data_IF_840987865886
#
_entry.id   IF_840987865886
#
_cell.length_a   1.000
_cell.length_b   1.000
_cell.length_c   1.000
_cell.angle_alpha   90.00
_cell.angle_beta   90.00
_cell.angle_gamma   90.00
#
_symmetry.space_group_name_H-M   'P 1'
#
loop_
_entity.id
_entity.type
_entity.pdbx_description
1 polymer ?
#
# COMPACT_ATOMS: atom_id res chain seq x y z
N UNK A 1 -12.75 34.27 -52.30
CA UNK A 1 -13.72 33.44 -52.55
C UNK A 1 -14.02 32.18 -52.69
N UNK A 2 -14.11 31.12 -51.00
CA UNK A 2 -15.23 30.36 -50.97
C UNK A 2 -15.07 28.71 -51.71
N UNK A 3 -14.54 27.99 -50.85
CA UNK A 3 -15.26 27.00 -50.43
C UNK A 3 -14.13 25.99 -49.55
N UNK A 4 -14.05 25.91 -48.31
CA UNK A 4 -14.53 24.54 -47.16
C UNK A 4 -14.43 23.16 -48.07
N UNK A 5 -13.78 22.24 -47.34
CA UNK A 5 -13.91 20.80 -47.34
C UNK A 5 -12.55 20.06 -46.54
N UNK A 6 -12.51 19.98 -45.14
CA UNK A 6 -12.95 18.92 -44.38
C UNK A 6 -12.60 17.55 -44.33
N UNK A 7 -11.69 17.12 -44.33
CA UNK A 7 -10.93 15.40 -44.92
C UNK A 7 -9.81 15.50 -43.93
N UNK A 8 -9.47 14.14 -43.23
CA UNK A 8 -9.76 13.11 -42.31
C UNK A 8 -9.04 12.72 -41.39
N UNK A 9 -9.51 13.20 -40.40
CA UNK A 9 -9.39 12.14 -39.15
C UNK A 9 -9.74 11.13 -39.27
N UNK A 10 -8.47 9.69 -38.98
CA UNK A 10 -8.79 8.75 -39.22
C UNK A 10 -7.39 8.10 -38.66
N UNK A 11 -7.18 8.38 -37.24
CA UNK A 11 -6.51 7.73 -36.40
C UNK A 11 -6.71 6.67 -35.37
N UNK A 12 -7.45 5.38 -36.02
CA UNK A 12 -7.74 3.82 -35.57
C UNK A 12 -6.85 3.05 -35.47
N UNK A 13 -6.20 2.72 -34.71
CA UNK A 13 -5.28 1.69 -34.06
C UNK A 13 -4.36 1.78 -33.08
N UNK A 14 -4.45 1.64 -31.60
CA UNK A 14 -5.10 0.69 -31.50
C UNK A 14 -5.05 0.75 -29.91
N UNK A 15 -5.91 0.53 -29.18
CA UNK A 15 -6.04 0.35 -27.27
C UNK A 15 -5.18 -1.08 -27.16
N UNK A 16 -3.72 -0.72 -26.92
CA UNK A 16 -3.15 -1.71 -26.07
C UNK A 16 -3.74 -1.70 -24.97
N UNK A 17 -4.52 -2.08 -24.95
CA UNK A 17 -5.08 -2.55 -23.38
C UNK A 17 -3.97 -2.71 -22.43
N UNK A 18 -3.17 -1.92 -21.53
CA UNK A 18 -2.72 -1.69 -20.63
C UNK A 18 -3.40 -1.74 -19.33
N UNK A 19 -4.44 -2.62 -19.27
CA UNK A 19 -5.45 -3.01 -18.35
C UNK A 19 -4.57 -3.61 -17.29
N UNK A 20 -3.78 -2.84 -16.93
CA UNK A 20 -3.06 -3.18 -15.27
C UNK A 20 -4.36 -2.67 -14.90
N UNK A 21 -5.23 -3.68 -14.41
CA UNK A 21 -6.16 -3.58 -13.19
C UNK A 21 -5.13 -3.39 -11.90
N UNK A 22 -4.40 -2.68 -11.62
CA UNK A 22 -3.62 -2.26 -10.13
C UNK A 22 -4.61 -2.76 -9.20
N UNK A 23 -5.21 -3.47 -8.46
CA UNK A 23 -6.02 -3.59 -7.28
C UNK A 23 -6.18 -2.21 -6.28
N UNK A 24 -6.87 -1.82 -6.60
CA UNK A 24 -7.00 -0.42 -5.81
C UNK A 24 -6.74 -0.22 -4.47
N UNK A 25 -6.92 -1.67 -3.98
CA UNK A 25 -6.97 -1.82 -2.53
C UNK A 25 -5.76 -3.15 -2.10
N UNK A 26 -4.57 -3.26 -2.88
CA UNK A 26 -3.43 -4.05 -2.44
C UNK A 26 -2.55 -3.76 -1.06
N UNK A 27 -3.58 -4.79 0.02
CA UNK A 27 -2.86 -4.51 1.15
C UNK A 27 -1.50 -4.89 1.79
N UNK A 28 -0.64 -5.53 0.49
CA UNK A 28 0.48 -5.84 0.10
C UNK A 28 1.31 -4.70 -0.08
N UNK A 29 0.58 -3.97 -0.87
CA UNK A 29 1.89 -2.62 -1.53
C UNK A 29 1.54 -1.60 -0.11
N UNK A 30 0.47 -1.68 0.53
CA UNK A 30 0.64 -1.02 1.88
C UNK A 30 1.40 -1.27 2.89
N UNK A 31 1.52 -2.61 2.93
CA UNK A 31 2.46 -3.29 3.96
C UNK A 31 3.73 -3.31 3.58
N UNK A 32 3.94 -3.43 2.64
CA UNK A 32 5.64 -2.78 1.53
C UNK A 32 5.72 -0.84 1.70
N UNK A 33 4.65 -0.38 1.43
CA UNK A 33 4.49 0.96 1.71
C UNK A 33 5.53 1.07 3.43
N UNK A 34 4.53 0.64 3.91
CA UNK A 34 4.96 0.84 5.56
C UNK A 34 6.16 0.08 6.19
N UNK A 35 6.41 -0.98 6.06
CA UNK A 35 7.63 -1.77 6.03
C UNK A 35 8.91 -0.41 5.46
N UNK A 36 8.61 0.31 4.51
CA UNK A 36 9.84 0.66 3.75
C UNK A 36 9.98 2.24 4.82
N UNK A 37 8.75 2.03 5.06
CA UNK A 37 9.05 3.68 6.54
C UNK A 37 9.74 3.56 7.00
N UNK A 38 9.79 1.88 7.68
CA UNK A 38 10.12 1.84 9.37
C UNK A 38 11.92 1.42 9.02
N UNK A 39 11.82 0.94 7.91
CA UNK A 39 13.18 0.69 7.89
C UNK A 39 14.46 2.22 7.69
N UNK A 40 13.68 3.21 7.12
CA UNK A 40 13.66 4.53 6.83
C UNK A 40 13.68 5.40 8.35
N UNK A 41 13.13 5.08 8.68
CA UNK A 41 13.08 5.53 10.50
C UNK A 41 13.88 4.87 11.08
N UNK A 42 14.67 3.51 11.18
CA UNK A 42 15.79 2.90 11.89
C UNK A 42 17.06 2.68 11.68
N UNK A 43 17.34 3.64 9.75
CA UNK A 43 18.45 3.64 9.14
C UNK A 43 18.82 5.33 9.76
N UNK A 44 17.49 6.31 9.88
CA UNK A 44 17.49 7.58 10.15
C UNK A 44 18.09 7.82 11.93
N UNK A 45 17.73 6.76 12.48
CA UNK A 45 17.63 6.77 14.15
C UNK A 45 16.82 6.93 14.57
N UNK A 46 15.60 6.58 13.97
CA UNK A 46 14.40 7.96 14.74
C UNK A 46 13.69 6.59 15.41
N UNK A 47 14.12 5.49 15.09
CA UNK A 47 13.55 4.00 15.79
C UNK A 47 14.45 3.85 16.56
N UNK A 48 14.78 3.21 18.04
CA UNK A 48 15.41 2.29 18.84
C UNK A 48 15.34 0.79 18.27
N UNK A 49 16.20 0.12 18.00
CA UNK A 49 16.62 -1.40 17.97
C UNK A 49 15.27 -2.13 18.61
N UNK A 50 14.92 -1.84 19.86
CA UNK A 50 13.30 -2.23 20.45
C UNK A 50 12.34 -2.12 19.85
N UNK A 51 12.02 -0.69 19.76
CA UNK A 51 11.08 0.15 18.30
C UNK A 51 10.78 -0.76 17.24
N UNK A 52 12.02 -1.20 16.46
CA UNK A 52 12.11 -1.71 15.21
C UNK A 52 11.30 -2.86 15.40
N UNK A 53 11.77 -3.41 16.02
CA UNK A 53 11.66 -5.22 16.30
C UNK A 53 10.08 -4.99 16.76
N UNK A 54 9.71 -4.54 17.66
CA UNK A 54 8.07 -4.35 17.73
C UNK A 54 7.26 -4.08 16.65
N UNK A 55 7.54 -3.33 15.27
CA UNK A 55 7.43 -2.65 14.22
C UNK A 55 7.31 -3.51 13.09
N UNK A 56 8.14 -4.20 13.31
CA UNK A 56 8.40 -5.34 12.32
C UNK A 56 7.73 -6.56 13.03
N UNK A 57 7.69 -7.22 13.95
CA UNK A 57 6.60 -7.87 14.31
C UNK A 57 4.94 -8.05 14.04
N UNK A 58 4.97 -6.37 13.77
CA UNK A 58 3.40 -5.91 13.54
C UNK A 58 3.63 -6.51 12.14
N UNK A 59 4.28 -5.99 11.24
CA UNK A 59 4.18 -5.82 10.05
C UNK A 59 4.09 -7.90 9.38
N UNK A 60 5.16 -8.56 10.65
CA UNK A 60 4.97 -10.18 10.58
C UNK A 60 3.41 -10.38 10.63
N UNK A 61 2.62 -9.59 11.61
CA UNK A 61 1.19 -10.47 11.90
C UNK A 61 0.08 -9.98 10.54
N UNK A 62 0.21 -8.99 10.56
CA UNK A 62 0.23 -7.84 9.35
C UNK A 62 -0.19 -9.08 8.24
N UNK A 63 0.87 -9.49 7.76
CA UNK A 63 1.33 -10.02 6.30
C UNK A 63 0.62 -11.61 6.49
N UNK A 64 0.64 -11.80 7.89
CA UNK A 64 0.11 -13.28 7.94
C UNK A 64 -1.31 -13.18 7.54
N UNK A 65 -2.24 -12.32 8.51
CA UNK A 65 -2.95 -11.39 8.12
C UNK A 65 -3.99 -11.24 6.62
N UNK A 66 -2.93 -10.83 6.23
CA UNK A 66 -3.48 -11.00 4.66
C UNK A 66 -3.33 -12.12 4.19
N UNK A 67 -2.26 -13.23 3.90
CA UNK A 67 -1.85 -14.58 3.41
C UNK A 67 -3.38 -15.42 3.96
N UNK A 68 -3.80 -14.96 5.01
CA UNK A 68 -4.88 -16.02 5.48
C UNK A 68 -6.30 -15.60 4.98
N UNK A 69 -6.71 -14.29 4.80
CA UNK A 69 -7.61 -13.83 4.29
C UNK A 69 -7.88 -14.17 2.27
N UNK A 70 -6.67 -14.54 1.97
CA UNK A 70 -6.35 -14.26 0.62
C UNK A 70 -6.39 -16.00 0.27
N UNK A 71 -6.85 -17.03 1.42
CA UNK A 71 -6.95 -18.46 1.06
C UNK A 71 -8.04 -18.99 0.36
N UNK A 72 -9.15 -18.17 0.79
CA UNK A 72 -10.40 -18.22 0.00
C UNK A 72 -10.45 -17.48 -1.32
N UNK A 73 -9.10 -16.82 -2.05
CA UNK A 73 -9.56 -15.98 -3.40
C UNK A 73 -10.42 -15.01 -3.12
N UNK A 74 -10.92 -14.44 -2.19
CA UNK A 74 -11.47 -13.37 -2.06
C UNK A 74 -11.23 -12.76 -0.73
N UNK A 75 -10.90 -11.17 -0.19
CA UNK A 75 -10.83 -11.05 0.99
C UNK A 75 -12.34 -10.36 1.32
N UNK A 76 -13.15 -10.56 2.62
CA UNK A 76 -14.25 -9.87 2.84
C UNK A 76 -14.33 -8.47 3.65
N UNK A 77 -15.49 -7.62 3.92
CA UNK A 77 -15.10 -6.70 4.44
C UNK A 77 -14.81 -6.78 5.55
N UNK A 78 -15.21 -7.44 6.80
CA UNK A 78 -15.16 -8.13 7.72
C UNK A 78 -13.34 -8.37 8.34
N UNK A 79 -12.73 -8.93 6.84
CA UNK A 79 -11.04 -8.60 7.25
C UNK A 79 -10.69 -7.97 6.49
N UNK A 80 -10.76 -7.16 5.64
CA UNK A 80 -10.57 -6.25 4.80
C UNK A 80 -10.45 -5.12 6.11
N UNK A 81 -11.20 -4.41 6.87
CA UNK A 81 -11.41 -3.95 7.65
C UNK A 81 -10.65 -4.60 9.25
N UNK A 82 -9.82 -5.64 9.07
CA UNK A 82 -9.14 -6.24 10.42
C UNK A 82 -7.50 -5.66 10.21
N UNK A 83 -7.32 -6.10 8.82
CA UNK A 83 -5.95 -5.63 7.69
C UNK A 83 -6.28 -4.38 8.04
N UNK A 84 -6.93 -3.14 7.54
CA UNK A 84 -6.96 -2.14 7.85
C UNK A 84 -6.45 -1.83 9.00
N UNK A 85 -7.66 -1.77 9.84
CA UNK A 85 -6.89 -1.44 11.27
C UNK A 85 -5.93 -1.91 11.94
N UNK A 86 -5.23 -3.39 11.25
CA UNK A 86 -3.59 -3.67 11.79
C UNK A 86 -2.33 -2.31 11.56
N UNK A 87 -2.91 -2.04 10.08
CA UNK A 87 -2.19 -1.12 8.62
C UNK A 87 -2.23 0.33 9.64
N UNK A 88 -2.89 0.55 10.64
CA UNK A 88 -3.52 2.04 11.03
C UNK A 88 -2.72 2.24 12.09
N UNK A 89 -3.04 0.96 13.35
CA UNK A 89 -2.24 0.78 14.31
C UNK A 89 -0.63 0.82 14.32
N UNK A 90 -0.45 -0.01 13.34
CA UNK A 90 1.10 -0.14 13.05
C UNK A 90 1.90 1.78 12.10
N UNK A 91 1.02 2.20 11.76
CA UNK A 91 1.48 3.41 11.05
C UNK A 91 1.36 4.61 12.36
N UNK A 92 0.58 4.37 13.21
CA UNK A 92 0.26 5.26 14.68
C UNK A 92 1.47 5.24 15.89
N UNK A 93 1.76 3.56 15.30
CA UNK A 93 2.45 3.50 16.38
C UNK A 93 4.40 4.18 15.94
N UNK A 94 4.52 3.74 14.54
CA UNK A 94 5.53 4.50 14.32
C UNK A 94 5.66 6.06 14.16
N UNK A 95 4.49 6.59 14.12
CA UNK A 95 4.46 8.53 14.38
C UNK A 95 4.46 8.66 15.81
N UNK A 96 4.03 7.97 16.68
CA UNK A 96 4.66 7.95 18.06
C UNK A 96 6.14 7.82 18.56
N UNK A 97 6.37 6.62 18.11
CA UNK A 97 8.14 6.67 18.17
C UNK A 97 8.81 7.91 17.28
N UNK A 98 8.30 8.54 16.55
CA UNK A 98 9.28 9.80 15.70
C UNK A 98 8.62 10.92 16.80
N UNK A 99 7.73 10.97 17.90
CA UNK A 99 7.66 11.65 18.87
C UNK A 99 7.69 11.55 20.19
N UNK A 100 7.61 10.68 20.71
CA UNK A 100 7.70 10.00 22.02
C UNK A 100 8.90 8.84 22.03
N UNK A 101 9.86 9.70 22.32
CA UNK A 101 11.17 8.60 22.73
C UNK A 101 11.10 7.74 23.68
N UNK A 102 10.05 6.19 23.93
CA UNK A 102 10.22 5.51 24.48
C UNK A 102 11.34 4.42 24.68
N UNK A 103 12.51 5.13 25.32
CA UNK A 103 13.83 5.05 25.83
C UNK A 103 13.31 3.73 26.80
#
# INVERSE_FOLDING_TARGET
>A
MKNILMSSILVLSGWTGHAFAQPKNSFEGELRKQSNRIELARSRGVVTPKEYEKLIKEQQAIRNAIVKAQRDGYIDAKEAKGIRGKLDRSRNRLKKYKTNNEY
#
